data_IF_505011720854
#
_entry.id   IF_505011720854
#
_cell.length_a   1.000
_cell.length_b   1.000
_cell.length_c   1.000
_cell.angle_alpha   90.00
_cell.angle_beta   90.00
_cell.angle_gamma   90.00
#
_symmetry.space_group_name_H-M   'P 1'
#
loop_
_entity.id
_entity.type
_entity.pdbx_description
1 polymer ?
#
# COMPACT_ATOMS: atom_id res chain seq x y z
N UNK A 1 3.82 -14.39 -15.34
CA UNK A 1 4.55 -13.50 -15.44
C UNK A 1 3.71 -12.27 -15.11
N UNK A 2 4.09 -11.58 -13.90
CA UNK A 2 3.63 -10.33 -13.18
C UNK A 2 3.84 -9.22 -14.09
N UNK A 3 3.33 -8.96 -15.50
CA UNK A 3 3.20 -7.77 -16.05
C UNK A 3 2.56 -6.44 -15.38
N UNK A 4 2.89 -6.21 -14.55
CA UNK A 4 2.88 -5.20 -13.78
C UNK A 4 4.11 -3.90 -14.27
N UNK A 5 4.12 -3.43 -14.95
CA UNK A 5 4.77 -2.49 -15.84
C UNK A 5 5.86 -1.79 -14.81
N UNK A 6 6.82 -1.65 -14.63
CA UNK A 6 7.49 -1.63 -12.86
C UNK A 6 7.47 -0.10 -12.94
N UNK A 7 7.50 0.52 -14.06
CA UNK A 7 7.55 2.58 -14.22
C UNK A 7 6.35 3.05 -13.27
N UNK A 8 4.77 1.92 -13.78
CA UNK A 8 3.94 2.56 -12.68
C UNK A 8 4.02 2.60 -11.01
N UNK A 9 4.28 1.49 -10.55
CA UNK A 9 4.22 1.45 -9.28
C UNK A 9 5.31 2.04 -8.18
N UNK A 10 6.61 2.03 -8.80
CA UNK A 10 7.68 3.01 -8.67
C UNK A 10 6.97 4.69 -8.71
N UNK A 11 6.09 5.05 -9.70
CA UNK A 11 5.34 6.48 -9.81
C UNK A 11 4.39 6.30 -8.27
N UNK A 12 3.59 5.30 -8.40
CA UNK A 12 2.55 5.82 -7.80
C UNK A 12 2.96 5.57 -6.27
N UNK A 13 4.23 4.79 -5.71
CA UNK A 13 4.61 4.92 -4.58
C UNK A 13 5.72 6.12 -3.95
N UNK A 14 6.08 7.01 -4.97
CA UNK A 14 6.84 7.70 -4.80
C UNK A 14 5.47 9.52 -4.97
N UNK A 15 4.40 9.35 -5.58
CA UNK A 15 3.52 10.18 -5.34
C UNK A 15 2.48 10.23 -4.05
N UNK A 16 2.49 8.65 -3.72
CA UNK A 16 1.71 8.86 -2.06
C UNK A 16 3.41 9.36 -1.29
N UNK A 17 4.10 9.00 -1.32
CA UNK A 17 5.09 9.51 -0.28
C UNK A 17 5.01 10.96 -0.21
N UNK A 18 5.31 11.43 -1.47
CA UNK A 18 5.14 13.25 -1.07
C UNK A 18 3.94 13.43 -0.74
N UNK A 19 2.71 13.32 -1.21
CA UNK A 19 1.24 13.73 -0.26
C UNK A 19 1.54 13.31 1.04
N UNK A 20 2.23 11.99 1.93
CA UNK A 20 2.06 11.84 3.18
C UNK A 20 3.23 13.08 3.62
N UNK A 21 4.32 13.29 3.00
CA UNK A 21 5.36 14.05 3.64
C UNK A 21 4.55 15.22 3.40
N UNK A 22 3.80 15.75 3.02
CA UNK A 22 2.79 17.73 3.00
C UNK A 22 1.82 17.05 4.05
N UNK A 23 1.39 15.84 4.93
CA UNK A 23 0.20 15.91 5.64
C UNK A 23 0.71 16.65 7.05
N UNK A 24 0.43 17.47 7.55
CA UNK A 24 1.05 18.72 8.56
C UNK A 24 0.41 17.40 9.91
N UNK A 25 -1.04 17.31 10.30
CA UNK A 25 -2.10 16.74 11.41
C UNK A 25 -3.27 16.34 10.81
N UNK A 26 -3.91 15.80 11.33
CA UNK A 26 -5.05 14.79 10.86
C UNK A 26 -5.62 14.87 12.25
N UNK A 27 -6.82 15.08 12.92
CA UNK A 27 -7.61 14.90 13.82
C UNK A 27 -8.01 13.60 14.09
N UNK A 28 -8.43 13.21 15.29
CA UNK A 28 -8.76 11.78 15.75
C UNK A 28 -10.11 11.22 15.06
N UNK A 29 -11.42 11.80 14.32
CA UNK A 29 -12.16 11.51 13.33
C UNK A 29 -11.88 11.53 11.91
N UNK A 30 -10.83 11.78 11.18
CA UNK A 30 -9.97 12.06 10.26
C UNK A 30 -9.10 10.39 10.22
N UNK A 31 -8.37 10.64 11.26
CA UNK A 31 -7.66 9.33 11.26
C UNK A 31 -8.81 7.86 11.40
N UNK A 32 -9.90 8.25 12.14
CA UNK A 32 -10.61 7.06 12.34
C UNK A 32 -11.21 6.42 10.91
N UNK A 33 -11.80 7.86 9.91
CA UNK A 33 -11.94 7.35 8.52
C UNK A 33 -10.92 6.82 7.67
N UNK A 34 -9.94 7.58 8.08
CA UNK A 34 -8.69 6.67 7.12
C UNK A 34 -7.96 5.15 7.82
N UNK A 35 -8.06 5.02 8.82
CA UNK A 35 -7.77 4.00 9.59
C UNK A 35 -7.79 2.73 8.48
N UNK A 36 -8.83 1.90 7.95
CA UNK A 36 -8.96 0.91 7.04
C UNK A 36 -8.13 1.35 6.38
N UNK A 37 -7.86 1.95 5.54
CA UNK A 37 -7.48 2.42 4.07
C UNK A 37 -5.84 2.42 4.74
N UNK A 38 -5.46 2.86 5.69
CA UNK A 38 -3.76 2.96 6.18
C UNK A 38 -3.67 1.82 6.74
N UNK A 39 -4.42 0.65 7.59
CA UNK A 39 -3.78 -0.85 7.64
C UNK A 39 -3.71 -1.31 6.26
N UNK A 40 -4.36 -1.25 5.40
CA UNK A 40 -4.99 -2.10 4.51
C UNK A 40 -3.32 -1.81 3.45
N UNK A 41 -3.06 -0.71 3.58
CA UNK A 41 -1.68 -0.09 3.06
C UNK A 41 -0.51 -0.10 3.56
N UNK A 42 -0.74 -0.16 4.52
CA UNK A 42 0.55 -0.78 6.04
C UNK A 42 1.06 -2.71 5.85
N UNK A 43 -0.39 -3.22 5.76
CA UNK A 43 -0.06 -4.53 5.40
C UNK A 43 0.86 -5.09 4.20
N UNK A 44 0.00 -4.06 2.94
CA UNK A 44 0.94 -4.42 1.58
C UNK A 44 2.29 -3.93 1.28
N UNK A 45 3.22 -2.91 2.61
CA UNK A 45 4.09 -2.54 1.94
C UNK A 45 4.91 -3.48 3.40
N UNK A 46 4.12 -4.29 4.24
CA UNK A 46 5.57 -5.35 5.10
C UNK A 46 5.31 -6.19 3.95
N UNK A 47 4.54 -6.74 2.88
CA UNK A 47 4.54 -7.62 2.16
C UNK A 47 5.57 -7.49 1.29
N UNK A 48 6.15 -5.88 0.68
CA UNK A 48 6.87 -5.77 -0.60
C UNK A 48 8.06 -5.55 0.36
N UNK A 49 8.28 -5.34 1.90
CA UNK A 49 9.22 -5.34 2.97
C UNK A 49 9.99 -6.39 2.96
N UNK A 50 9.37 -7.56 3.14
CA UNK A 50 9.63 -8.91 3.32
C UNK A 50 10.06 -9.34 2.40
N UNK A 51 9.23 -8.78 0.89
CA UNK A 51 9.83 -9.90 -0.42
C UNK A 51 11.51 -8.68 -0.98
N UNK A 52 11.64 -7.60 -0.16
CA UNK A 52 12.83 -7.05 -0.51
C UNK A 52 13.93 -7.79 0.19
N UNK A 53 13.86 -8.21 1.58
CA UNK A 53 14.41 -8.45 2.59
C UNK A 53 14.75 -10.38 2.49
N UNK A 54 13.97 -10.68 1.80
CA UNK A 54 14.25 -12.15 2.30
C UNK A 54 13.81 -12.71 0.45
N UNK A 55 13.12 -12.25 -0.42
CA UNK A 55 12.76 -12.78 -2.04
C UNK A 55 11.67 -13.99 -1.45
N UNK A 56 10.79 -14.21 0.12
CA UNK A 56 10.34 -15.07 -0.06
C UNK A 56 8.83 -14.95 0.00
N UNK A 57 8.07 -13.30 -0.07
CA UNK A 57 7.02 -13.20 -0.49
C UNK A 57 6.59 -14.18 -1.48
N UNK A 58 5.27 -14.91 -1.59
CA UNK A 58 4.78 -15.37 -3.06
C UNK A 58 3.68 -14.37 -3.47
N UNK A 59 3.13 -14.72 -4.48
CA UNK A 59 1.93 -14.02 -6.23
C UNK A 59 0.80 -14.33 -4.61
N UNK A 60 0.62 -15.36 -3.66
CA UNK A 60 -0.63 -15.35 -2.86
C UNK A 60 -0.32 -14.43 -2.12
N UNK A 61 0.53 -14.34 -1.70
CA UNK A 61 1.11 -12.95 -0.25
C UNK A 61 0.61 -11.57 -1.13
N UNK A 62 0.98 -11.34 -2.12
CA UNK A 62 0.61 -9.73 -3.04
C UNK A 62 -0.73 -9.64 -3.44
N UNK A 63 -1.19 -10.94 -3.86
CA UNK A 63 -2.70 -11.18 -4.19
C UNK A 63 -3.54 -10.68 -2.95
N UNK A 64 -3.37 -11.41 -1.75
CA UNK A 64 -4.84 -10.63 -0.60
C UNK A 64 -4.35 -9.72 -0.38
N UNK A 65 -2.75 -8.65 -0.26
CA UNK A 65 -3.07 -7.41 0.22
C UNK A 65 -3.49 -6.60 -0.96
N UNK A 66 -3.41 -6.79 -1.95
CA UNK A 66 -3.77 -5.99 -3.15
C UNK A 66 -5.40 -6.51 -3.05
N UNK A 67 -5.79 -7.22 -3.10
CA UNK A 67 -6.96 -7.64 -3.22
C UNK A 67 -7.76 -6.48 -1.88
N UNK A 68 -7.24 -6.50 -0.45
CA UNK A 68 -7.61 -5.86 0.74
C UNK A 68 -7.71 -4.56 0.46
N UNK A 69 -6.79 -3.87 0.13
CA UNK A 69 -6.48 -2.40 -0.66
C UNK A 69 -7.45 -2.40 -1.71
N UNK A 70 -8.15 -2.79 -2.40
CA UNK A 70 -8.79 -2.55 -3.77
C UNK A 70 -10.42 -2.49 -2.89
N UNK A 71 -10.38 -3.71 -1.87
CA UNK A 71 -11.71 -3.46 -0.91
C UNK A 71 -11.88 -2.64 -0.08
N UNK A 72 -11.03 -1.69 0.30
CA UNK A 72 -11.12 -0.59 1.01
C UNK A 72 -11.21 0.15 0.07
N UNK A 73 -11.06 0.62 -0.90
CA UNK A 73 -10.77 1.78 -1.86
C UNK A 73 -11.96 1.79 -2.43
N UNK A 74 -13.03 0.72 -3.06
CA UNK A 74 -14.32 0.50 -3.40
C UNK A 74 -13.98 -0.29 -4.80
N UNK A 75 -13.21 -0.56 -5.15
CA UNK A 75 -12.29 -1.23 -6.66
C UNK A 75 -12.65 -2.60 -6.88
#
# INVERSE_FOLDING_TARGET
>A
MATSNPTNVTQAIHHAAVQLAAMDWIDQEEARELGPLAEAVANAFIVVFYQAETGQATAADFREVVDTVRRTLGV
#
